data_IF_863748682392
#
_entry.id   IF_863748682392
#
_cell.length_a   1.000
_cell.length_b   1.000
_cell.length_c   1.000
_cell.angle_alpha   90.00
_cell.angle_beta   90.00
_cell.angle_gamma   90.00
#
_symmetry.space_group_name_H-M   'P 1'
#
loop_
_entity.id
_entity.type
_entity.pdbx_description
1 polymer ?
#
# COMPACT_ATOMS: atom_id res chain seq x y z
N UNK A 1 29.17 -1.46 48.29
CA UNK A 1 28.21 -1.21 48.34
C UNK A 1 27.62 -0.41 47.06
N UNK A 2 26.07 -1.82 46.51
CA UNK A 2 25.71 -1.19 45.50
C UNK A 2 24.95 0.11 44.82
N UNK A 3 25.46 0.56 43.29
CA UNK A 3 24.32 1.53 42.38
C UNK A 3 24.33 0.48 41.83
N UNK A 4 23.19 -0.80 41.80
CA UNK A 4 21.99 -1.14 40.22
C UNK A 4 21.41 -0.03 39.47
N UNK A 5 22.92 0.05 38.73
CA UNK A 5 21.89 0.83 37.48
C UNK A 5 21.15 -0.72 36.78
N UNK A 6 20.17 -0.40 36.93
CA UNK A 6 18.80 -1.13 36.26
C UNK A 6 19.13 -0.70 34.83
N UNK A 7 19.82 -1.21 34.00
CA UNK A 7 19.74 -0.76 32.49
C UNK A 7 18.32 -1.19 31.89
N UNK A 8 17.51 -0.55 31.83
CA UNK A 8 16.14 -0.87 31.44
C UNK A 8 16.40 -1.75 29.78
N UNK A 9 16.22 -2.88 29.81
CA UNK A 9 16.25 -3.53 28.61
C UNK A 9 15.06 -2.53 27.28
N UNK A 10 15.53 -1.35 26.66
CA UNK A 10 14.77 -0.91 25.88
C UNK A 10 15.05 -1.43 25.07
N UNK A 11 14.01 -1.80 24.08
CA UNK A 11 14.21 -2.46 22.65
C UNK A 11 15.41 -2.10 21.65
N UNK A 12 15.36 -1.26 21.95
CA UNK A 12 16.18 -0.01 21.07
C UNK A 12 17.76 -0.50 21.22
N UNK A 13 18.12 -1.04 22.53
CA UNK A 13 19.75 -1.36 22.29
C UNK A 13 19.87 -2.42 22.09
N UNK A 14 19.41 -3.33 21.76
CA UNK A 14 19.66 -4.65 20.86
C UNK A 14 19.38 -4.87 19.33
N UNK A 15 18.59 -3.45 18.83
CA UNK A 15 18.81 -2.69 17.33
C UNK A 15 20.11 -2.97 17.08
N UNK A 16 20.54 -3.93 16.20
CA UNK A 16 21.80 -3.65 15.14
C UNK A 16 21.33 -2.35 14.63
N UNK A 17 22.44 -1.41 14.36
CA UNK A 17 22.22 -0.15 13.29
C UNK A 17 21.61 0.00 12.11
N UNK A 18 21.59 -1.20 11.40
CA UNK A 18 20.33 -1.49 10.19
C UNK A 18 19.16 -1.32 11.00
N UNK A 19 18.43 -1.99 11.98
CA UNK A 19 16.98 -2.81 12.19
C UNK A 19 16.92 -0.75 12.69
N UNK A 20 17.35 0.14 13.61
CA UNK A 20 17.14 1.55 13.33
C UNK A 20 17.08 1.86 12.45
N UNK A 21 17.72 2.29 11.14
CA UNK A 21 17.32 2.47 10.03
C UNK A 21 16.13 2.18 9.11
N UNK A 22 16.02 0.57 9.33
CA UNK A 22 14.96 -0.10 8.52
C UNK A 22 13.60 0.60 9.08
N UNK A 23 13.35 1.19 10.90
CA UNK A 23 12.37 1.50 11.75
C UNK A 23 12.02 3.11 10.86
N UNK A 24 13.20 4.04 10.92
CA UNK A 24 13.02 5.18 10.24
C UNK A 24 12.40 5.43 8.90
N UNK A 25 13.09 4.26 7.97
CA UNK A 25 12.12 4.02 6.82
C UNK A 25 10.75 3.53 6.54
N UNK A 26 10.61 2.71 7.27
CA UNK A 26 9.05 2.43 7.27
C UNK A 26 7.89 3.72 7.83
N UNK A 27 8.77 4.11 9.01
CA UNK A 27 8.33 5.36 9.44
C UNK A 27 7.67 6.46 8.51
N UNK A 28 8.50 6.50 7.64
CA UNK A 28 8.62 7.57 6.26
C UNK A 28 8.06 7.04 5.22
N UNK A 29 7.78 6.06 4.63
CA UNK A 29 6.93 5.04 3.95
C UNK A 29 5.35 5.30 4.47
N UNK A 30 5.41 5.65 5.95
CA UNK A 30 3.43 5.69 6.69
C UNK A 30 3.15 7.08 5.87
N UNK A 31 4.44 7.65 6.75
CA UNK A 31 4.14 9.56 6.56
C UNK A 31 3.46 9.88 5.25
N UNK A 32 4.67 9.62 3.95
CA UNK A 32 4.45 9.75 2.51
C UNK A 32 3.18 8.87 1.85
N UNK A 33 2.93 7.66 2.34
CA UNK A 33 1.52 7.12 1.79
C UNK A 33 0.32 7.81 2.58
N UNK A 34 0.27 8.06 3.79
CA UNK A 34 -0.91 9.40 4.41
C UNK A 34 -1.20 10.48 4.18
N UNK A 35 0.40 11.27 3.23
CA UNK A 35 0.15 12.69 2.97
C UNK A 35 -0.30 12.27 1.38
N UNK A 36 0.14 11.44 0.93
CA UNK A 36 -0.58 11.27 -1.00
C UNK A 36 -1.84 11.19 -0.88
N UNK A 37 -2.15 10.15 0.07
CA UNK A 37 -4.05 9.25 -0.19
C UNK A 37 -4.90 10.42 0.56
N UNK A 38 -4.26 11.55 1.24
CA UNK A 38 -5.77 11.94 2.67
C UNK A 38 -5.88 12.83 1.81
N UNK A 39 -6.08 13.48 0.40
CA UNK A 39 -7.39 14.15 -0.07
C UNK A 39 -8.09 13.04 -1.18
N UNK A 40 -7.74 11.63 -1.57
CA UNK A 40 -8.26 10.84 -2.43
C UNK A 40 -9.92 10.20 -2.18
N UNK A 41 -10.66 10.97 -1.55
CA UNK A 41 -11.90 11.08 -1.23
C UNK A 41 -12.28 9.53 -1.30
N UNK A 42 -13.80 9.05 -1.72
CA UNK A 42 -14.16 8.25 -1.76
C UNK A 42 -13.72 6.91 -2.91
N UNK A 43 -12.64 5.68 -2.10
CA UNK A 43 -12.17 5.22 -2.65
C UNK A 43 -12.64 3.54 -2.65
N UNK A 44 -12.38 2.65 -3.81
CA UNK A 44 -12.70 1.21 -3.73
C UNK A 44 -11.10 0.41 -4.29
N UNK A 45 -10.69 -0.76 -3.54
CA UNK A 45 -9.93 -0.78 -3.86
C UNK A 45 -10.28 -2.41 -4.55
N UNK A 46 -9.51 -2.77 -5.51
CA UNK A 46 -9.55 -3.68 -6.86
C UNK A 46 -8.62 -4.39 -6.82
N UNK A 47 -8.83 -5.76 -6.24
CA UNK A 47 -7.68 -6.81 -6.11
C UNK A 47 -7.91 -8.12 -7.82
N UNK A 48 -6.67 -8.27 -8.30
CA UNK A 48 -6.77 -9.72 -8.89
C UNK A 48 -5.84 -9.72 -9.74
N UNK A 49 -5.40 -10.81 -10.55
CA UNK A 49 -3.97 -11.58 -10.94
C UNK A 49 -3.71 -10.70 -11.71
N UNK A 50 -2.04 -10.18 -11.44
CA UNK A 50 -1.19 -9.73 -12.30
C UNK A 50 -1.40 -10.43 -13.62
N UNK A 51 -1.61 -11.54 -13.90
CA UNK A 51 -1.20 -12.18 -14.52
C UNK A 51 -2.26 -12.42 -16.02
N UNK A 52 -3.12 -12.24 -16.03
CA UNK A 52 -4.65 -12.21 -16.51
C UNK A 52 -4.12 -11.08 -18.02
N UNK A 53 -4.24 -11.90 -18.92
CA UNK A 53 -4.38 -11.58 -20.78
C UNK A 53 -5.49 -10.41 -20.42
N UNK A 54 -5.21 -9.57 -21.49
CA UNK A 54 -6.07 -8.03 -22.08
C UNK A 54 -7.81 -8.72 -22.75
N UNK A 55 -7.35 -9.96 -23.17
CA UNK A 55 -7.90 -10.50 -24.31
C UNK A 55 -9.33 -11.05 -22.89
N UNK A 56 -8.85 -11.52 -22.08
CA UNK A 56 -9.58 -12.59 -20.87
C UNK A 56 -10.35 -11.48 -20.82
N UNK A 57 -12.27 -12.19 -20.74
CA UNK A 57 -13.30 -12.08 -20.31
C UNK A 57 -12.94 -10.79 -18.67
N UNK A 58 -12.34 -11.49 -17.71
CA UNK A 58 -12.32 -10.99 -16.78
C UNK A 58 -11.52 -9.58 -16.65
N UNK A 59 -10.05 -9.23 -17.32
CA UNK A 59 -9.95 -8.21 -17.96
C UNK A 59 -10.55 -7.17 -18.25
N UNK A 60 -11.60 -7.60 -18.92
CA UNK A 60 -13.01 -6.46 -19.97
C UNK A 60 -13.45 -5.95 -18.61
N UNK A 61 -14.05 -6.97 -18.00
CA UNK A 61 -14.96 -7.06 -16.91
C UNK A 61 -14.44 -5.81 -15.31
N UNK A 62 -13.07 -5.84 -15.11
CA UNK A 62 -12.26 -5.22 -14.17
C UNK A 62 -12.04 -4.02 -14.84
N UNK A 63 -11.84 -3.70 -16.51
CA UNK A 63 -12.04 -2.43 -16.75
C UNK A 63 -12.98 -1.39 -16.92
N UNK A 64 -14.43 -2.21 -17.47
CA UNK A 64 -15.54 -1.93 -17.27
C UNK A 64 -16.26 -1.32 -15.88
N UNK A 65 -15.92 -2.11 -14.62
CA UNK A 65 -16.13 -2.13 -13.38
C UNK A 65 -15.77 -0.75 -13.23
N UNK A 66 -14.16 -0.98 -12.91
CA UNK A 66 -13.53 0.30 -12.55
C UNK A 66 -14.10 1.77 -13.54
N UNK A 67 -14.36 1.54 -14.47
CA UNK A 67 -14.76 3.25 -15.34
C UNK A 67 -16.02 3.44 -14.56
N UNK A 68 -16.87 2.12 -14.12
CA UNK A 68 -18.24 2.66 -13.81
C UNK A 68 -17.81 3.35 -12.31
N UNK A 69 -16.89 2.90 -11.82
CA UNK A 69 -16.83 3.45 -10.26
C UNK A 69 -16.17 4.89 -10.31
N UNK A 70 -15.34 5.34 -11.24
CA UNK A 70 -14.51 6.27 -11.60
C UNK A 70 -15.47 7.37 -12.32
N UNK A 71 -16.54 6.94 -13.08
CA UNK A 71 -17.54 7.85 -13.53
C UNK A 71 -18.61 8.27 -12.27
N UNK A 72 -18.71 7.77 -11.36
CA UNK A 72 -19.29 7.70 -10.10
C UNK A 72 -18.73 8.46 -8.94
N UNK A 73 -17.77 9.11 -9.22
CA UNK A 73 -16.48 9.55 -8.59
C UNK A 73 -15.95 9.34 -7.35
N UNK A 74 -15.43 7.86 -7.67
CA UNK A 74 -15.00 7.11 -6.92
C UNK A 74 -13.22 7.32 -7.34
N UNK A 75 -12.32 7.03 -6.67
CA UNK A 75 -10.92 6.74 -6.86
C UNK A 75 -11.23 5.06 -7.03
N UNK A 76 -10.74 4.74 -8.12
CA UNK A 76 -9.81 3.10 -7.56
C UNK A 76 -8.62 2.99 -7.36
N UNK A 77 -8.40 2.03 -6.40
CA UNK A 77 -6.46 1.52 -5.98
C UNK A 77 -6.54 0.58 -6.45
N UNK A 78 -5.27 0.05 -6.96
CA UNK A 78 -5.27 -1.33 -6.95
C UNK A 78 -3.54 -1.64 -6.37
N UNK A 79 -2.69 -2.82 -6.85
CA UNK A 79 -1.42 -2.73 -6.27
C UNK A 79 -0.53 -2.52 -7.73
N UNK A 80 -0.94 -1.94 -8.82
CA UNK A 80 -0.17 -1.10 -9.57
C UNK A 80 0.24 -2.17 -10.59
N UNK A 81 0.27 -3.80 -10.57
CA UNK A 81 0.74 -4.57 -11.36
C UNK A 81 0.23 -4.67 -12.65
N UNK A 82 -0.03 -6.07 -13.27
CA UNK A 82 -0.70 -5.92 -14.68
C UNK A 82 -1.61 -7.06 -14.63
N UNK A 83 -2.34 -7.35 -15.86
CA UNK A 83 -3.48 -7.91 -15.75
C UNK A 83 -4.85 -7.29 -14.84
N UNK A 84 -5.51 -8.00 -14.15
CA UNK A 84 -6.41 -7.43 -13.71
C UNK A 84 -6.33 -5.73 -12.94
N UNK A 85 -4.91 -5.45 -12.78
CA UNK A 85 -4.90 -4.42 -11.49
C UNK A 85 -4.92 -2.84 -12.81
N UNK A 86 -4.01 -3.28 -13.70
CA UNK A 86 -3.79 -2.94 -14.79
C UNK A 86 -5.07 -2.49 -15.76
N UNK A 87 -5.78 -3.07 -15.68
CA UNK A 87 -7.43 -3.18 -16.24
C UNK A 87 -8.49 -1.92 -15.52
N UNK A 88 -7.92 -2.77 -14.12
CA UNK A 88 -8.83 -1.50 -13.20
C UNK A 88 -8.09 0.15 -12.77
N UNK A 89 -6.80 -0.31 -13.14
CA UNK A 89 -6.35 1.44 -13.27
C UNK A 89 -6.65 2.17 -14.84
N UNK A 90 -7.01 1.39 -15.59
CA UNK A 90 -7.26 1.86 -17.30
C UNK A 90 -8.53 2.32 -17.07
N UNK A 91 -9.64 1.45 -16.34
CA UNK A 91 -11.21 1.79 -16.59
C UNK A 91 -11.46 2.71 -15.35
#
# INVERSE_FOLDING_TARGET
MEKNHTNGIYPINDFKTGESWRLFKIMGEFVEGIDALYKLGPAVSIFGSARTNIDHPYYQKAENLAALFAQKGYSVITGGGGGIMEAANKG
#
